data_IF_734313177385
#
_entry.id   IF_734313177385
#
_cell.length_a   1.000
_cell.length_b   1.000
_cell.length_c   1.000
_cell.angle_alpha   90.00
_cell.angle_beta   90.00
_cell.angle_gamma   90.00
#
_symmetry.space_group_name_H-M   'P 1'
#
loop_
_entity.id
_entity.type
_entity.pdbx_description
1 polymer ?
#
# COMPACT_ATOMS: atom_id res chain seq x y z
N UNK A 1 -38.83 3.31 -7.32
CA UNK A 1 -38.35 4.73 -7.42
C UNK A 1 -36.95 4.75 -7.92
N UNK A 2 -36.42 5.79 -8.60
CA UNK A 2 -35.10 5.75 -9.29
C UNK A 2 -34.16 6.49 -8.34
N UNK A 3 -32.97 6.17 -8.11
CA UNK A 3 -32.26 6.88 -6.97
C UNK A 3 -31.48 8.15 -7.44
N UNK A 4 -31.75 9.44 -7.35
CA UNK A 4 -30.39 10.42 -7.36
C UNK A 4 -29.37 10.55 -7.15
N UNK A 5 -28.38 11.15 -8.30
CA UNK A 5 -27.26 11.28 -7.53
C UNK A 5 -26.85 11.83 -6.60
N UNK A 6 -25.74 11.57 -5.45
CA UNK A 6 -25.61 12.07 -3.94
C UNK A 6 -24.85 12.90 -3.86
N UNK A 7 -24.18 13.82 -5.41
CA UNK A 7 -23.50 15.06 -4.89
C UNK A 7 -24.32 15.73 -5.83
N UNK A 8 -24.61 15.40 -7.16
CA UNK A 8 -25.60 16.56 -7.53
C UNK A 8 -27.14 16.90 -7.69
N UNK A 9 -27.52 15.65 -6.84
CA UNK A 9 -29.02 15.45 -6.65
C UNK A 9 -29.91 15.48 -8.18
N UNK A 10 -29.76 16.22 -9.10
CA UNK A 10 -30.27 16.18 -10.03
C UNK A 10 -30.34 15.28 -11.54
N UNK A 11 -29.24 13.99 -11.25
CA UNK A 11 -29.80 13.25 -12.05
C UNK A 11 -29.65 11.65 -11.81
N UNK A 12 -30.28 10.98 -12.54
CA UNK A 12 -30.35 9.73 -12.37
C UNK A 12 -29.17 8.63 -11.59
N UNK A 13 -28.97 8.01 -11.05
CA UNK A 13 -27.50 7.69 -10.54
C UNK A 13 -27.27 6.54 -11.59
N UNK A 14 -26.23 6.02 -12.32
CA UNK A 14 -25.83 5.25 -13.62
C UNK A 14 -24.71 5.17 -12.87
N UNK A 15 -23.93 4.88 -12.04
CA UNK A 15 -22.77 4.81 -11.53
C UNK A 15 -22.10 4.38 -10.50
N UNK A 16 -21.51 3.41 -10.13
CA UNK A 16 -20.90 3.42 -8.04
C UNK A 16 -21.20 4.44 -7.54
N UNK A 17 -20.72 4.14 -6.46
CA UNK A 17 -20.88 5.00 -4.90
C UNK A 17 -22.16 6.10 -5.31
N UNK A 18 -23.15 5.50 -5.90
CA UNK A 18 -24.38 6.58 -6.31
C UNK A 18 -24.30 7.83 -6.68
N UNK A 19 -23.95 7.83 -8.00
CA UNK A 19 -23.60 9.09 -8.28
C UNK A 19 -23.65 9.14 -10.25
N UNK A 20 -24.13 9.98 -11.24
CA UNK A 20 -24.46 10.40 -12.03
C UNK A 20 -23.02 10.03 -13.05
N UNK A 21 -22.98 10.50 -13.89
CA UNK A 21 -21.92 10.16 -15.11
C UNK A 21 -20.87 11.26 -14.99
N UNK A 22 -21.74 12.34 -15.28
CA UNK A 22 -20.90 14.08 -15.37
C UNK A 22 -19.75 13.69 -13.59
N UNK A 23 -20.88 13.30 -12.47
CA UNK A 23 -20.23 13.77 -11.06
C UNK A 23 -19.07 12.68 -11.01
N UNK A 24 -18.98 11.39 -11.62
CA UNK A 24 -18.21 10.55 -11.46
C UNK A 24 -16.65 10.56 -12.03
N UNK A 25 -16.81 11.30 -13.13
CA UNK A 25 -15.23 11.89 -13.77
C UNK A 25 -14.85 13.03 -13.45
N UNK A 26 -15.75 13.63 -12.91
CA UNK A 26 -14.91 15.15 -12.27
C UNK A 26 -14.07 14.82 -11.24
N UNK A 27 -12.98 15.35 -11.65
CA UNK A 27 -12.06 15.30 -10.30
C UNK A 27 -12.39 15.78 -8.98
N UNK A 28 -11.69 14.93 -8.36
CA UNK A 28 -12.15 15.07 -6.94
C UNK A 28 -14.00 14.52 -6.13
N UNK A 29 -14.67 14.86 -7.09
CA UNK A 29 -15.92 14.19 -6.32
C UNK A 29 -15.95 12.64 -6.35
N UNK A 30 -15.42 11.91 -7.10
CA UNK A 30 -15.66 10.41 -6.69
C UNK A 30 -15.03 9.79 -5.66
N UNK A 31 -13.68 10.91 -5.43
CA UNK A 31 -12.92 10.45 -3.89
C UNK A 31 -13.78 10.70 -3.02
N UNK A 32 -14.67 11.98 -2.62
CA UNK A 32 -15.80 12.12 -1.55
C UNK A 32 -16.39 11.38 -1.36
N UNK A 33 -16.56 10.11 -1.79
CA UNK A 33 -17.80 8.86 -1.92
C UNK A 33 -16.97 7.51 -1.65
N UNK A 34 -17.17 6.92 -0.53
CA UNK A 34 -16.73 5.62 -0.33
C UNK A 34 -16.99 4.74 -1.42
N UNK A 35 -16.49 4.26 -1.83
CA UNK A 35 -16.44 3.01 -2.58
C UNK A 35 -17.30 1.43 -1.92
N UNK A 36 -18.59 1.37 -2.70
CA UNK A 36 -19.45 0.49 -2.47
C UNK A 36 -19.08 -0.88 -2.43
N UNK A 37 -18.07 -1.43 -3.70
CA UNK A 37 -17.64 -3.21 -3.70
C UNK A 37 -16.68 -3.65 -2.58
N UNK A 38 -17.63 -4.39 -2.64
CA UNK A 38 -16.90 -5.74 -1.41
C UNK A 38 -15.34 -5.81 -1.81
N UNK A 39 -15.12 -5.34 -3.23
CA UNK A 39 -13.38 -5.95 -3.93
C UNK A 39 -12.59 -4.68 -3.64
N UNK A 40 -14.05 -3.27 -3.73
CA UNK A 40 -12.36 -1.94 -3.53
C UNK A 40 -11.87 -2.53 -2.11
N UNK A 41 -10.27 -2.05 -2.57
CA UNK A 41 -8.94 -1.85 -1.91
C UNK A 41 -9.44 -0.27 -1.31
N UNK A 42 -8.99 -1.04 0.25
CA UNK A 42 -9.67 0.35 1.15
C UNK A 42 -8.73 0.19 2.32
N UNK A 43 -8.37 1.06 2.76
CA UNK A 43 -6.96 1.55 4.10
C UNK A 43 -5.51 2.13 3.08
N UNK A 44 -4.67 1.48 3.94
CA UNK A 44 -3.51 1.63 3.07
C UNK A 44 -3.34 0.26 1.76
N UNK A 45 -2.22 0.81 1.15
CA UNK A 45 -1.85 -0.44 0.25
C UNK A 45 -1.00 -1.39 0.64
N UNK A 46 -0.56 -2.12 -0.04
CA UNK A 46 0.27 -2.95 0.13
C UNK A 46 1.38 -2.74 -0.46
N UNK A 47 1.70 -1.92 -1.50
CA UNK A 47 3.28 -1.24 -2.22
C UNK A 47 3.81 -2.39 -2.76
N UNK A 48 3.44 -3.70 -2.91
CA UNK A 48 4.01 -4.66 -3.98
C UNK A 48 3.98 -4.32 -5.31
N UNK A 49 5.43 -4.53 -5.91
CA UNK A 49 5.72 -4.93 -7.13
C UNK A 49 6.39 -3.36 -7.86
N UNK A 50 5.88 -2.35 -7.61
CA UNK A 50 6.04 -1.11 -8.27
C UNK A 50 6.78 0.24 -7.22
N UNK A 51 6.63 -0.08 -6.19
CA UNK A 51 6.83 1.11 -5.21
C UNK A 51 8.47 0.73 -4.62
N UNK A 52 8.71 2.74 -4.75
CA UNK A 52 10.48 2.25 -4.43
C UNK A 52 10.39 1.62 -3.34
N UNK A 53 11.78 1.08 -3.73
CA UNK A 53 12.31 0.54 -2.13
C UNK A 53 12.67 1.35 -1.04
N UNK A 54 12.87 1.00 -0.08
CA UNK A 54 13.21 1.88 1.37
C UNK A 54 14.40 2.18 1.34
N UNK A 55 15.10 3.00 1.77
CA UNK A 55 16.55 3.15 1.28
C UNK A 55 17.56 2.82 2.20
N UNK A 56 17.50 2.06 3.66
CA UNK A 56 17.72 1.31 4.73
C UNK A 56 17.07 -0.25 4.84
N UNK A 57 17.16 -1.50 4.87
CA UNK A 57 16.80 -2.72 5.34
C UNK A 57 16.80 -2.61 7.11
N UNK A 58 15.80 -3.21 7.53
CA UNK A 58 15.87 -3.07 9.51
C UNK A 58 16.31 -4.36 9.63
N UNK A 59 17.23 -3.98 10.86
CA UNK A 59 17.54 -5.30 11.32
C UNK A 59 16.61 -5.78 12.27
N UNK A 60 15.41 -5.56 12.76
CA UNK A 60 14.27 -6.01 13.40
C UNK A 60 13.98 -7.28 13.13
N UNK A 61 13.46 -8.50 14.44
CA UNK A 61 13.20 -9.40 13.65
C UNK A 61 11.55 -9.65 13.17
N UNK A 62 11.38 -10.51 12.29
CA UNK A 62 10.48 -10.36 11.71
C UNK A 62 9.28 -11.18 13.01
N UNK A 63 8.21 -10.45 12.81
CA UNK A 63 7.34 -10.55 13.73
C UNK A 63 7.04 -9.79 15.10
N UNK A 64 8.16 -9.14 14.75
CA UNK A 64 8.84 -8.05 16.49
C UNK A 64 7.68 -7.00 16.38
N UNK A 65 7.32 -6.34 17.67
CA UNK A 65 6.93 -4.95 17.49
C UNK A 65 7.58 -3.37 16.56
N UNK A 66 8.67 -3.74 16.36
CA UNK A 66 9.86 -3.25 16.11
C UNK A 66 9.89 -2.86 14.76
N UNK A 67 9.32 -4.31 14.40
CA UNK A 67 9.25 -4.95 12.62
C UNK A 67 8.16 -3.98 12.21
N UNK A 68 7.04 -4.40 12.83
CA UNK A 68 5.87 -3.76 12.32
C UNK A 68 5.72 -2.37 12.48
N UNK A 69 6.31 -1.77 13.62
CA UNK A 69 6.49 0.16 13.43
C UNK A 69 7.37 0.78 12.27
N UNK A 70 8.50 -0.21 11.52
CA UNK A 70 8.66 -0.23 10.25
C UNK A 70 8.26 0.00 9.62
N UNK A 71 7.35 -1.12 9.26
CA UNK A 71 6.19 -1.75 8.00
C UNK A 71 5.25 -0.63 8.13
N UNK A 72 4.68 -0.13 9.08
CA UNK A 72 3.41 1.21 9.00
C UNK A 72 4.16 2.42 8.55
N UNK A 73 5.80 2.86 8.69
CA UNK A 73 6.45 3.65 8.78
C UNK A 73 6.04 3.98 7.28
N UNK A 74 6.90 3.09 6.50
CA UNK A 74 7.62 2.51 4.59
C UNK A 74 6.06 2.59 4.32
N UNK A 75 5.19 1.82 4.83
CA UNK A 75 3.07 2.12 4.54
C UNK A 75 2.64 3.73 4.31
N UNK A 76 3.33 4.52 5.01
CA UNK A 76 2.49 5.46 5.27
C UNK A 76 3.16 7.09 4.20
N UNK A 77 4.51 6.51 4.07
CA UNK A 77 5.59 6.47 2.99
C UNK A 77 5.42 6.51 1.33
N UNK A 78 4.27 5.31 0.97
CA UNK A 78 4.35 4.36 0.05
C UNK A 78 5.68 4.18 -0.52
N UNK A 79 6.48 3.33 0.22
CA UNK A 79 7.55 2.58 0.30
C UNK A 79 6.90 1.05 -0.62
N UNK A 80 8.15 0.15 -0.69
CA UNK A 80 7.64 -1.13 -0.66
C UNK A 80 7.94 -1.74 0.58
N UNK A 81 7.44 -2.05 1.52
CA UNK A 81 7.15 -2.57 2.68
C UNK A 81 8.12 -3.19 3.11
N UNK A 82 8.92 -4.11 2.02
CA UNK A 82 9.89 -5.28 3.12
C UNK A 82 11.33 -4.87 1.59
N UNK A 83 12.17 -4.84 2.04
CA UNK A 83 13.47 -4.86 1.68
C UNK A 83 14.32 -6.09 1.58
N UNK A 84 14.91 -6.59 0.90
CA UNK A 84 15.42 -7.93 0.26
C UNK A 84 16.34 -7.95 1.73
N UNK A 85 17.37 -6.97 2.24
CA UNK A 85 18.44 -7.09 3.42
C UNK A 85 17.76 -7.11 4.47
N UNK A 86 16.37 -7.12 4.70
CA UNK A 86 15.67 -6.90 6.13
C UNK A 86 16.02 -7.90 6.45
N UNK A 87 16.04 -8.27 7.87
CA UNK A 87 16.75 -9.44 9.21
C UNK A 87 15.26 -10.81 8.55
N UNK A 88 16.29 -11.59 8.65
CA UNK A 88 15.37 -12.89 8.63
C UNK A 88 15.14 -13.56 9.83
N UNK A 89 14.39 -15.06 9.79
CA UNK A 89 14.62 -15.92 10.77
C UNK A 89 15.72 -16.85 10.51
N UNK A 90 16.02 -18.02 11.11
CA UNK A 90 16.97 -18.91 11.03
C UNK A 90 16.31 -20.04 9.66
N UNK A 91 16.75 -20.11 8.73
CA UNK A 91 16.35 -21.10 7.73
C UNK A 91 15.77 -20.75 6.31
N UNK A 92 15.63 -19.46 6.36
CA UNK A 92 15.25 -18.56 5.91
C UNK A 92 15.60 -18.26 4.09
N UNK A 93 14.94 -19.36 3.14
CA UNK A 93 15.92 -19.21 2.04
C UNK A 93 15.45 -18.45 1.03
N UNK A 94 16.27 -17.43 1.07
CA UNK A 94 16.33 -16.18 -0.13
C UNK A 94 17.70 -16.14 -0.72
N UNK A 95 17.57 -16.04 -2.07
CA UNK A 95 18.88 -15.79 -3.41
C UNK A 95 19.63 -14.81 -2.51
N UNK A 96 20.39 -15.27 -2.35
CA UNK A 96 22.02 -15.24 -1.58
C UNK A 96 22.42 -13.90 -2.34
N UNK A 97 22.59 -14.01 -3.95
CA UNK A 97 22.86 -12.87 -4.63
C UNK A 97 22.77 -11.44 -4.05
N UNK A 98 21.76 -11.51 -3.67
CA UNK A 98 21.37 -9.75 -2.87
C UNK A 98 22.02 -9.13 -1.45
N UNK A 99 22.59 -9.82 -1.27
CA UNK A 99 23.33 -10.36 -0.10
C UNK A 99 25.21 -10.16 -0.54
N UNK A 100 25.31 -10.05 -1.26
CA UNK A 100 26.90 -10.63 -1.84
C UNK A 100 27.48 -8.98 -1.56
N UNK A 101 26.48 -7.37 -1.66
CA UNK A 101 27.11 -6.64 -1.70
C UNK A 101 27.44 -6.16 -0.28
N UNK A 102 26.90 -6.48 0.89
CA UNK A 102 26.72 -5.62 2.29
C UNK A 102 28.09 -6.45 3.35
N UNK A 103 28.56 -7.39 3.27
CA UNK A 103 29.17 -7.94 4.48
C UNK A 103 30.66 -7.55 3.34
N UNK A 104 30.85 -6.03 3.97
CA UNK A 104 32.58 -5.69 4.22
C UNK A 104 32.50 -6.15 5.52
N UNK A 105 34.00 -6.85 5.50
CA UNK A 105 34.12 -8.03 7.14
C UNK A 105 34.77 -6.63 7.86
N UNK A 106 34.04 -6.28 9.17
CA UNK A 106 34.83 -6.04 10.38
C UNK A 106 35.78 -6.34 10.04
N UNK A 107 36.99 -5.61 10.04
CA UNK A 107 38.47 -6.45 10.37
C UNK A 107 38.79 -6.18 11.78
N UNK A 108 39.08 -7.26 12.00
CA UNK A 108 40.21 -7.40 13.50
C UNK A 108 41.37 -7.73 12.91
#
# INVERSE_FOLDING_TARGET
MTACCRHCSKSKVNRPRGLCWSCYYTPGVKEQYPSTSKYARRGVGNFTGNAPLPDAPTSAAPGSPEKLAVLEQRAKLKQALFHPADATFVGDQRPLEFLRGTFAPLGV
#
